data_IF_518870721068
#
_entry.id   IF_518870721068
#
_cell.length_a   1.000
_cell.length_b   1.000
_cell.length_c   1.000
_cell.angle_alpha   90.00
_cell.angle_beta   90.00
_cell.angle_gamma   90.00
#
_symmetry.space_group_name_H-M   'P 1'
#
loop_
_entity.id
_entity.type
_entity.pdbx_description
1 polymer ?
#
# COMPACT_ATOMS: atom_id res chain seq x y z
N UNK A 1 -26.78 -55.07 -24.01
CA UNK A 1 -27.97 -54.03 -24.19
C UNK A 1 -27.98 -53.29 -22.75
N UNK A 2 -26.75 -52.12 -22.15
CA UNK A 2 -27.44 -50.64 -22.14
C UNK A 2 -26.06 -50.21 -21.63
N UNK A 3 -25.48 -49.46 -23.05
CA UNK A 3 -23.92 -47.90 -22.84
C UNK A 3 -25.43 -47.21 -22.53
N UNK A 4 -24.70 -46.10 -21.86
CA UNK A 4 -24.92 -44.46 -21.82
C UNK A 4 -24.87 -43.99 -20.33
N UNK A 5 -24.08 -43.67 -19.90
CA UNK A 5 -23.81 -41.92 -20.70
C UNK A 5 -23.07 -41.51 -19.60
N UNK A 6 -21.54 -41.47 -19.96
CA UNK A 6 -20.64 -40.78 -18.93
C UNK A 6 -19.68 -39.69 -19.30
N UNK A 7 -21.14 -38.76 -20.41
CA UNK A 7 -20.65 -37.48 -21.06
C UNK A 7 -21.65 -36.18 -20.42
N UNK A 8 -21.26 -35.98 -18.76
CA UNK A 8 -22.21 -34.32 -18.79
C UNK A 8 -21.51 -34.10 -17.47
N UNK A 9 -20.39 -34.00 -17.51
CA UNK A 9 -20.06 -33.35 -16.05
C UNK A 9 -18.09 -32.75 -16.35
N UNK A 10 -18.25 -32.61 -17.49
CA UNK A 10 -17.22 -31.48 -18.17
C UNK A 10 -17.95 -30.08 -18.71
N UNK A 11 -17.82 -29.10 -17.75
CA UNK A 11 -17.63 -27.95 -17.94
C UNK A 11 -18.77 -26.71 -17.05
N UNK A 12 -17.66 -26.54 -16.17
CA UNK A 12 -18.52 -25.31 -15.38
C UNK A 12 -17.11 -25.16 -14.28
N UNK A 13 -15.97 -25.40 -14.98
CA UNK A 13 -14.69 -24.05 -15.05
C UNK A 13 -14.74 -22.88 -15.38
N UNK A 14 -16.06 -22.09 -14.34
CA UNK A 14 -16.26 -20.58 -15.04
C UNK A 14 -14.18 -20.16 -14.52
N UNK A 15 -13.79 -19.50 -15.96
CA UNK A 15 -12.53 -18.81 -15.73
C UNK A 15 -13.60 -17.91 -14.98
N UNK A 16 -13.18 -17.63 -13.59
CA UNK A 16 -13.17 -16.04 -12.79
C UNK A 16 -11.69 -15.19 -13.34
N UNK A 17 -12.57 -14.71 -14.50
CA UNK A 17 -11.98 -12.97 -14.87
C UNK A 17 -11.32 -12.78 -13.19
N UNK A 18 -9.81 -12.78 -13.15
CA UNK A 18 -9.46 -12.33 -12.16
C UNK A 18 -9.57 -10.41 -12.41
N UNK A 19 -10.23 -9.75 -11.50
CA UNK A 19 -10.59 -8.32 -12.08
C UNK A 19 -9.01 -7.86 -11.60
N UNK A 20 -8.91 -6.77 -12.55
CA UNK A 20 -7.73 -5.57 -12.78
C UNK A 20 -7.47 -5.10 -11.69
N UNK A 21 -6.08 -5.08 -11.45
CA UNK A 21 -6.14 -4.10 -10.19
C UNK A 21 -6.32 -2.35 -10.29
N UNK A 22 -6.44 -1.95 -11.74
CA UNK A 22 -7.25 -0.69 -12.26
C UNK A 22 -8.51 -0.92 -11.88
N UNK A 23 -9.38 -1.90 -12.28
CA UNK A 23 -10.81 -2.05 -12.03
C UNK A 23 -11.25 -2.18 -10.66
N UNK A 24 -10.37 -3.09 -9.75
CA UNK A 24 -9.86 -2.53 -8.33
C UNK A 24 -9.94 -1.57 -7.50
N UNK A 25 -9.24 -1.00 -8.16
CA UNK A 25 -9.23 0.95 -7.73
C UNK A 25 -10.74 1.41 -8.11
N UNK A 26 -10.99 1.12 -9.05
CA UNK A 26 -12.36 2.02 -9.72
C UNK A 26 -13.45 1.88 -8.66
N UNK A 27 -13.49 0.16 -8.35
CA UNK A 27 -14.56 -0.30 -7.32
C UNK A 27 -14.30 0.01 -6.03
N UNK A 28 -13.44 0.45 -5.81
CA UNK A 28 -13.10 1.28 -4.49
C UNK A 28 -12.73 2.71 -4.20
N UNK A 29 -13.43 3.37 -5.70
CA UNK A 29 -13.36 5.06 -5.92
C UNK A 29 -12.51 5.63 -5.25
N UNK A 30 -11.15 4.96 -5.77
CA UNK A 30 -9.89 5.27 -5.44
C UNK A 30 -9.28 5.42 -6.49
N UNK A 31 -8.45 7.44 -6.84
CA UNK A 31 -7.67 7.45 -7.81
C UNK A 31 -6.23 7.77 -7.15
N UNK A 32 -5.51 6.95 -8.24
CA UNK A 32 -4.01 7.11 -7.23
C UNK A 32 -3.18 8.47 -7.50
N UNK A 33 -2.89 9.44 -6.88
CA UNK A 33 -1.73 10.34 -6.69
C UNK A 33 -1.38 9.99 -7.77
N UNK A 34 -0.29 11.32 -8.55
CA UNK A 34 0.74 11.11 -9.10
C UNK A 34 2.17 10.83 -7.79
N UNK A 35 2.69 10.41 -8.42
CA UNK A 35 3.81 9.93 -7.68
C UNK A 35 4.48 11.07 -7.13
N UNK A 36 4.43 11.55 -5.71
CA UNK A 36 5.59 12.22 -5.42
C UNK A 36 6.84 12.42 -5.58
N UNK A 37 7.22 13.47 -5.93
CA UNK A 37 8.80 13.59 -6.48
C UNK A 37 9.40 13.72 -5.08
N UNK A 38 10.87 13.10 -5.29
CA UNK A 38 11.90 13.06 -4.22
C UNK A 38 12.46 14.65 -4.03
N UNK A 39 11.92 15.27 -2.52
CA UNK A 39 12.34 15.99 -2.04
C UNK A 39 13.65 16.55 -1.55
N UNK A 40 14.69 15.82 -1.97
CA UNK A 40 16.40 15.60 -1.98
C UNK A 40 17.02 14.71 -3.23
N UNK A 41 18.25 14.93 -2.78
CA UNK A 41 19.00 14.03 -3.96
C UNK A 41 19.32 12.86 -3.35
N UNK A 42 17.90 11.64 -3.37
CA UNK A 42 17.96 10.63 -3.63
C UNK A 42 16.84 10.11 -4.48
N UNK A 43 16.45 9.10 -4.78
CA UNK A 43 15.43 8.35 -6.00
C UNK A 43 14.31 7.99 -5.11
N UNK A 44 12.97 8.15 -5.33
CA UNK A 44 11.95 7.99 -5.01
C UNK A 44 11.90 6.30 -5.13
N UNK A 45 11.94 5.76 -5.81
CA UNK A 45 12.27 4.24 -5.49
C UNK A 45 13.97 3.62 -6.28
N UNK A 46 14.00 2.65 -5.87
CA UNK A 46 15.11 1.86 -6.82
C UNK A 46 14.36 0.00 -7.18
N UNK A 47 14.82 -0.37 -8.34
CA UNK A 47 14.76 -1.39 -8.30
C UNK A 47 16.12 -2.28 -8.80
N UNK A 48 15.82 -3.28 -8.25
CA UNK A 48 17.33 -4.43 -8.55
C UNK A 48 16.43 -5.96 -8.73
N UNK A 49 17.06 -6.41 -9.80
CA UNK A 49 16.10 -7.34 -10.33
C UNK A 49 14.68 -7.19 -10.86
N UNK A 50 13.62 -8.11 -9.84
CA UNK A 50 12.38 -8.02 -9.39
C UNK A 50 11.56 -7.95 -8.14
N UNK A 51 12.87 -6.46 -7.61
CA UNK A 51 12.24 -6.30 -6.50
C UNK A 51 12.26 -4.75 -6.48
N UNK A 52 10.86 -4.13 -6.07
CA UNK A 52 10.96 -2.55 -6.29
C UNK A 52 11.28 -2.09 -4.79
N UNK A 53 11.80 -1.37 -4.27
CA UNK A 53 12.20 -0.71 -2.57
C UNK A 53 12.00 0.62 -3.00
N UNK A 54 10.50 1.21 -2.33
CA UNK A 54 10.35 2.94 -2.14
C UNK A 54 11.18 3.30 -0.86
N UNK A 55 11.15 4.58 -1.34
CA UNK A 55 11.81 5.43 -0.08
C UNK A 55 10.73 5.58 0.45
N UNK A 56 10.96 6.66 1.83
CA UNK A 56 9.69 7.02 2.87
C UNK A 56 8.65 7.85 2.43
N UNK A 57 7.69 6.80 1.99
CA UNK A 57 6.13 8.28 1.86
C UNK A 57 6.05 8.62 2.70
N UNK A 58 5.52 10.25 3.03
CA UNK A 58 4.60 10.72 3.88
C UNK A 58 3.51 10.80 3.43
N UNK A 59 2.47 11.69 3.95
CA UNK A 59 0.87 11.64 3.60
C UNK A 59 0.92 12.66 2.96
N UNK A 60 1.55 13.04 1.58
CA UNK A 60 1.04 13.63 0.97
C UNK A 60 -0.01 14.05 -0.46
N UNK A 61 -0.71 15.16 -0.24
CA UNK A 61 -2.33 14.74 -0.39
C UNK A 61 -2.53 16.74 -1.46
N UNK A 62 -2.18 16.65 -2.70
CA UNK A 62 -2.15 18.32 -3.21
C UNK A 62 -1.48 19.10 -3.05
N UNK A 63 0.41 18.76 -2.90
CA UNK A 63 0.80 19.35 -2.62
C UNK A 63 1.35 19.69 -1.39
N UNK A 64 0.34 18.93 -0.23
CA UNK A 64 0.92 19.68 1.10
C UNK A 64 0.72 17.60 2.16
N UNK A 65 0.96 18.16 3.48
CA UNK A 65 1.08 16.98 4.08
C UNK A 65 0.16 17.39 4.70
N UNK A 66 -1.15 16.05 4.89
CA UNK A 66 -2.17 16.16 5.06
C UNK A 66 -2.78 16.14 6.44
N UNK A 67 -1.57 15.21 7.43
CA UNK A 67 -1.79 14.97 8.58
C UNK A 67 -0.52 15.36 9.37
N UNK A 68 -0.47 16.48 10.16
CA UNK A 68 0.90 17.12 10.83
C UNK A 68 0.64 16.55 11.93
N UNK A 69 1.59 16.81 12.95
CA UNK A 69 1.46 16.26 14.84
C UNK A 69 1.34 15.10 15.12
N UNK A 70 1.94 14.82 16.30
CA UNK A 70 2.23 13.16 16.85
C UNK A 70 0.60 12.88 17.75
N UNK A 71 0.48 11.64 17.33
CA UNK A 71 -0.55 10.74 17.46
C UNK A 71 -0.62 10.62 19.09
N UNK A 72 -1.45 10.76 19.72
CA UNK A 72 -1.69 10.80 20.96
C UNK A 72 -1.71 12.18 21.69
N UNK A 73 -1.74 12.96 20.20
CA UNK A 73 -1.53 14.00 20.97
C UNK A 73 -2.41 15.58 20.28
N UNK A 74 -1.77 15.96 18.88
CA UNK A 74 -2.51 16.61 18.12
C UNK A 74 -3.23 15.79 17.29
N UNK A 75 -2.66 14.42 16.64
CA UNK A 75 -3.61 13.98 16.08
C UNK A 75 -4.08 12.52 16.62
N UNK A 76 -5.53 12.38 16.47
CA UNK A 76 -6.31 10.85 16.16
C UNK A 76 -5.66 10.00 15.70
N UNK A 77 -6.34 8.73 16.61
CA UNK A 77 -5.92 7.68 16.07
C UNK A 77 -6.28 7.14 14.51
N UNK A 78 -7.93 7.65 14.13
CA UNK A 78 -8.74 7.76 13.20
C UNK A 78 -7.83 8.67 12.38
N UNK A 79 -7.34 9.94 12.08
CA UNK A 79 -6.68 10.54 11.29
C UNK A 79 -5.24 9.63 10.97
N UNK A 80 -4.45 9.35 12.45
CA UNK A 80 -3.45 8.30 12.14
C UNK A 80 -3.22 7.31 10.88
N UNK A 81 -4.59 6.43 11.01
CA UNK A 81 -5.39 5.43 10.47
C UNK A 81 -5.33 6.25 9.04
N UNK A 82 -5.89 7.35 8.60
CA UNK A 82 -5.66 7.75 7.50
C UNK A 82 -4.23 8.42 6.79
N UNK A 83 -3.80 9.15 7.56
CA UNK A 83 -2.36 9.04 7.35
C UNK A 83 -1.71 8.05 6.59
N UNK A 84 -1.48 6.89 7.13
CA UNK A 84 -1.31 5.51 6.74
C UNK A 84 -1.44 5.30 5.80
N UNK A 85 -2.80 5.13 5.44
CA UNK A 85 -3.61 4.91 4.20
C UNK A 85 -3.10 5.81 2.83
N UNK A 86 -3.14 7.18 3.51
CA UNK A 86 -2.37 8.01 2.36
C UNK A 86 -0.83 7.82 1.96
N UNK A 87 0.00 7.68 2.83
CA UNK A 87 1.23 7.14 2.47
C UNK A 87 1.24 6.29 2.07
N UNK A 88 0.18 4.91 2.24
CA UNK A 88 0.48 3.51 1.09
C UNK A 88 -0.44 3.88 -0.20
N UNK A 89 -1.15 5.00 -0.43
CA UNK A 89 -1.45 5.29 -1.51
C UNK A 89 -0.16 6.42 -2.71
N UNK A 90 0.44 7.05 -1.81
CA UNK A 90 1.92 7.18 -1.99
C UNK A 90 2.49 6.71 -2.21
N UNK A 91 3.19 5.13 -1.84
CA UNK A 91 3.83 3.79 -2.47
C UNK A 91 3.55 3.57 -3.45
N UNK A 92 1.93 2.86 -3.70
CA UNK A 92 1.33 2.16 -4.66
C UNK A 92 1.65 3.07 -5.81
N UNK A 93 1.62 4.88 -5.95
CA UNK A 93 1.60 5.26 -6.84
C UNK A 93 3.14 5.65 -7.68
N UNK A 94 4.52 4.94 -6.39
CA UNK A 94 5.75 5.01 -6.68
C UNK A 94 5.53 3.59 -7.88
N UNK A 95 4.65 2.75 -7.03
CA UNK A 95 4.91 1.19 -7.73
C UNK A 95 4.17 1.48 -8.74
N UNK A 96 3.65 2.20 -9.25
CA UNK A 96 2.89 1.93 -10.79
C UNK A 96 4.01 3.27 -12.02
N UNK A 97 4.76 4.04 -11.16
CA UNK A 97 5.63 4.70 -11.81
C UNK A 97 7.04 4.27 -11.99
N UNK A 98 6.98 2.94 -11.30
CA UNK A 98 8.52 2.24 -11.37
C UNK A 98 7.44 1.03 -12.14
N UNK A 99 6.90 0.84 -12.69
CA UNK A 99 6.39 -0.62 -13.45
C UNK A 99 5.79 -0.27 -14.64
N UNK A 100 4.97 1.05 -14.54
CA UNK A 100 4.14 1.25 -15.77
C UNK A 100 2.97 1.07 -15.65
N UNK A 101 2.57 -0.48 -14.74
CA UNK A 101 1.31 -1.33 -15.08
C UNK A 101 1.37 -1.76 -13.51
N UNK A 102 0.16 -1.63 -12.48
CA UNK A 102 0.25 -2.05 -11.41
C UNK A 102 -0.12 -3.64 -11.49
N UNK A 103 -0.56 -3.97 -12.56
CA UNK A 103 -0.50 -6.02 -12.72
C UNK A 103 0.84 -6.56 -12.71
N UNK A 104 1.79 -5.49 -13.00
CA UNK A 104 3.19 -6.60 -12.78
C UNK A 104 3.72 -6.79 -11.48
N UNK A 105 2.76 -5.71 -10.25
CA UNK A 105 2.80 -6.10 -8.97
C UNK A 105 3.16 -7.64 -9.17
N UNK A 106 3.82 -8.76 -8.43
CA UNK A 106 3.44 -9.57 -7.79
C UNK A 106 3.32 -9.94 -6.38
N UNK A 107 3.53 -9.61 -6.02
CA UNK A 107 3.49 -9.19 -4.33
C UNK A 107 4.00 -7.66 -3.41
N UNK A 108 3.18 -7.61 -2.65
CA UNK A 108 3.74 -6.75 -1.45
C UNK A 108 4.70 -7.84 -0.60
N UNK A 109 5.94 -7.31 -0.18
CA UNK A 109 6.52 -8.25 0.46
C UNK A 109 6.66 -7.54 2.10
N UNK A 110 6.99 -6.07 2.03
CA UNK A 110 6.89 -5.69 3.27
C UNK A 110 6.46 -4.03 3.50
N UNK A 111 6.26 -3.54 4.65
CA UNK A 111 5.65 -2.12 4.85
C UNK A 111 6.54 -1.88 6.06
N UNK A 112 7.17 -1.24 6.57
CA UNK A 112 8.44 -0.34 7.10
C UNK A 112 7.37 1.20 7.58
N UNK A 113 6.39 0.75 8.65
CA UNK A 113 5.70 2.29 8.91
C UNK A 113 6.45 2.76 10.15
N UNK A 114 6.82 4.50 10.52
CA UNK A 114 6.91 4.67 11.16
C UNK A 114 5.87 5.88 11.57
N UNK A 115 5.36 6.11 12.72
CA UNK A 115 4.79 6.97 13.47
C UNK A 115 4.86 7.89 14.68
N UNK A 116 4.48 9.28 14.05
CA UNK A 116 4.99 10.25 14.75
C UNK A 116 4.38 10.13 15.87
N UNK A 117 4.98 10.03 17.24
CA UNK A 117 4.13 9.89 18.29
C UNK A 117 4.18 10.54 19.48
N UNK A 118 3.85 10.96 20.27
CA UNK A 118 3.92 11.67 21.82
C UNK A 118 4.28 10.62 22.50
N UNK A 119 5.15 10.56 24.00
CA UNK A 119 5.44 9.58 24.83
C UNK A 119 4.23 8.84 25.12
N UNK A 120 4.15 8.02 25.68
CA UNK A 120 3.36 7.01 26.29
C UNK A 120 2.25 6.09 25.20
N UNK A 121 2.13 6.59 24.01
CA UNK A 121 1.42 6.56 22.58
C UNK A 121 2.01 4.67 22.31
N UNK A 122 0.54 3.88 22.25
CA UNK A 122 1.12 2.41 22.51
C UNK A 122 0.17 1.56 20.70
N UNK A 123 -0.72 2.91 20.04
CA UNK A 123 -1.85 2.22 19.38
C UNK A 123 -0.98 2.23 17.79
N UNK A 124 0.35 1.97 17.61
CA UNK A 124 0.72 1.73 16.68
C UNK A 124 0.60 0.81 15.48
N UNK A 125 0.51 -0.53 16.09
CA UNK A 125 0.18 -1.58 14.59
C UNK A 125 -1.88 -0.78 14.30
N UNK A 126 -2.52 -0.55 15.35
CA UNK A 126 -3.69 0.28 14.56
C UNK A 126 -3.64 1.22 13.43
N UNK A 127 -2.98 2.48 14.00
CA UNK A 127 -2.48 3.02 13.00
C UNK A 127 -1.99 2.81 11.34
N UNK A 128 -0.84 1.61 11.32
CA UNK A 128 -0.75 1.21 10.23
C UNK A 128 -1.15 0.75 9.51
N UNK A 129 -2.38 -0.34 10.40
CA UNK A 129 -4.03 -1.08 9.84
C UNK A 129 -4.01 0.05 8.74
N UNK A 130 -4.60 1.57 8.24
CA UNK A 130 -4.92 2.04 7.41
C UNK A 130 -3.96 1.89 6.29
N UNK A 131 -2.48 1.77 6.12
CA UNK A 131 -2.01 0.99 5.06
C UNK A 131 -2.08 -0.19 4.55
N UNK A 132 -1.96 -1.55 5.95
CA UNK A 132 -2.55 -2.81 5.23
C UNK A 132 -3.88 -2.67 4.75
N UNK A 133 -4.51 -2.34 5.32
CA UNK A 133 -5.91 -2.82 5.24
C UNK A 133 -6.14 -2.30 3.73
N UNK A 134 -5.89 -1.07 3.07
CA UNK A 134 -5.78 -0.91 1.73
C UNK A 134 -4.96 -1.53 0.55
N UNK A 135 -3.95 -2.05 1.13
CA UNK A 135 -2.33 -2.70 0.24
C UNK A 135 -3.92 -4.45 0.17
N UNK A 136 -4.50 -4.48 1.17
CA UNK A 136 -5.04 -6.13 0.96
C UNK A 136 -6.33 -5.86 0.21
N UNK A 137 -7.17 -4.51 0.05
CA UNK A 137 -8.27 -4.42 -0.62
C UNK A 137 -7.52 -4.65 -2.15
N UNK A 138 -6.62 -3.71 -2.10
CA UNK A 138 -6.28 -3.33 -3.69
C UNK A 138 -5.71 -4.54 -4.45
N UNK A 139 -4.69 -5.83 -3.59
CA UNK A 139 -3.69 -6.57 -4.13
C UNK A 139 -4.39 -7.88 -3.80
N UNK A 140 -5.50 -7.73 -3.20
CA UNK A 140 -5.66 -9.17 -2.72
C UNK A 140 -4.83 -10.39 -1.67
N UNK A 141 -4.63 -11.40 -2.23
CA UNK A 141 -3.35 -12.53 -1.67
C UNK A 141 -1.97 -11.85 -2.31
N UNK A 142 -1.92 -11.06 -3.22
CA UNK A 142 -0.83 -10.05 -3.94
C UNK A 142 -0.46 -9.32 -2.56
N UNK A 143 -1.41 -8.53 -1.67
CA UNK A 143 -1.07 -7.45 -0.85
C UNK A 143 -0.86 -8.38 0.24
N UNK A 144 -0.93 -9.74 0.81
CA UNK A 144 -0.07 -10.03 2.06
C UNK A 144 1.20 -9.69 2.47
N UNK A 145 1.23 -9.10 3.29
CA UNK A 145 2.58 -8.82 3.41
C UNK A 145 3.49 -8.73 5.35
N UNK A 146 4.94 -8.64 5.42
CA UNK A 146 5.14 -8.96 6.75
C UNK A 146 5.01 -6.54 6.87
N UNK A 147 5.40 -6.79 8.74
CA UNK A 147 5.39 -4.84 8.65
C UNK A 147 6.10 -4.88 9.86
N UNK A 148 6.63 -3.76 9.90
CA UNK A 148 7.23 -3.09 11.10
C UNK A 148 6.08 -1.60 11.10
N UNK A 149 6.16 -1.57 12.16
CA UNK A 149 5.39 -0.37 12.94
C UNK A 149 5.94 0.49 14.29
N UNK A 150 6.54 1.39 14.23
CA UNK A 150 7.58 1.36 15.01
C UNK A 150 7.16 3.67 15.60
N UNK A 151 6.87 3.64 16.94
CA UNK A 151 6.44 5.14 17.13
C UNK A 151 8.15 5.82 16.88
N UNK A 152 8.57 7.25 16.26
CA UNK A 152 9.75 8.05 16.56
C UNK A 152 8.72 9.03 17.27
N UNK A 153 9.76 10.06 18.04
CA UNK A 153 10.07 11.22 18.32
C UNK A 153 10.18 12.10 17.67
N UNK A 154 10.36 12.35 16.12
CA UNK A 154 10.64 13.68 15.07
C UNK A 154 10.34 12.95 13.88
N UNK A 155 9.44 13.85 13.22
CA UNK A 155 9.01 13.07 11.66
C UNK A 155 9.33 14.58 11.06
N UNK A 156 10.29 14.20 9.65
CA UNK A 156 9.97 15.00 8.69
C UNK A 156 8.87 15.40 8.29
N UNK A 157 8.72 17.04 8.82
CA UNK A 157 7.42 18.24 7.78
C UNK A 157 7.00 17.70 9.13
N UNK A 158 6.70 17.42 10.58
CA UNK A 158 6.05 17.19 11.38
C UNK A 158 4.59 15.97 11.05
N UNK A 159 5.10 15.02 9.84
CA UNK A 159 4.20 14.73 9.35
C UNK A 159 3.84 13.30 10.10
N UNK A 160 2.55 12.93 10.56
CA UNK A 160 1.95 11.96 11.38
C UNK A 160 2.37 10.60 11.47
N UNK A 161 2.80 10.26 9.83
CA UNK A 161 3.04 8.94 9.51
C UNK A 161 4.22 9.02 8.36
N UNK A 162 4.91 7.83 8.33
CA UNK A 162 6.23 7.99 6.66
C UNK A 162 6.05 6.09 7.02
N UNK A 163 5.72 5.91 5.32
CA UNK A 163 6.24 4.55 5.22
C UNK A 163 6.99 4.44 3.89
N UNK A 164 7.64 3.12 3.95
CA UNK A 164 8.18 2.46 2.88
C UNK A 164 7.41 1.00 2.25
N UNK A 165 7.79 0.33 1.19
CA UNK A 165 6.87 -0.59 0.69
C UNK A 165 8.53 -1.40 -0.45
N UNK A 166 8.11 -2.67 -0.12
CA UNK A 166 9.24 -3.35 -0.37
C UNK A 166 8.08 -3.99 -1.43
N UNK A 167 8.43 -4.08 -2.66
CA UNK A 167 7.81 -5.68 -3.41
C UNK A 167 8.53 -6.37 -4.46
N UNK A 168 7.70 -7.73 -4.79
CA UNK A 168 8.09 -7.82 -6.02
C UNK A 168 7.49 -8.03 -7.28
N UNK A 169 7.45 -7.61 -8.59
CA UNK A 169 7.47 -6.88 -9.52
C UNK A 169 8.01 -8.63 -10.74
N UNK A 170 6.86 -8.36 -11.96
CA UNK A 170 6.93 -9.34 -13.26
C UNK A 170 8.28 -8.50 -13.88
N UNK A 171 9.00 -8.94 -14.59
CA UNK A 171 10.13 -8.23 -15.73
C UNK A 171 9.08 -7.40 -16.49
#
# INVERSE_FOLDING_TARGET
MVGESCAAQQSVIECRATMSIEDKLNELGITLPEAPAAVAAYQPWIRTGNLIFTSGQLPWRDGEIAFAGKLGAEVSDEDGYQAARQCALNAIAQLKAATGDLEKVRKIIRIDGYIHCAEGFRNHPQVLNGASDLVSEIFGERGQHTRLALGIHEMPLDAAVQLAMTAEVAD
#
